data_IF_546393523707
#
_entry.id   IF_546393523707
#
_cell.length_a   1.000
_cell.length_b   1.000
_cell.length_c   1.000
_cell.angle_alpha   90.00
_cell.angle_beta   90.00
_cell.angle_gamma   90.00
#
_symmetry.space_group_name_H-M   'P 1'
#
loop_
_entity.id
_entity.type
_entity.pdbx_description
1 polymer ?
#
# COMPACT_ATOMS: atom_id res chain seq x y z
N UNK A 1 22.88 -4.25 16.85
CA UNK A 1 22.35 -3.24 15.79
C UNK A 1 21.44 -3.72 14.71
N UNK A 2 22.77 -4.47 13.75
CA UNK A 2 22.16 -4.26 12.53
C UNK A 2 21.27 -5.62 12.07
N UNK A 3 20.59 -5.92 13.14
CA UNK A 3 18.67 -6.93 12.81
C UNK A 3 18.43 -5.79 12.78
N UNK A 4 18.16 -4.87 13.93
CA UNK A 4 17.11 -3.55 14.23
C UNK A 4 17.12 -2.73 13.15
N UNK A 5 18.30 -2.05 12.61
CA UNK A 5 18.04 -0.87 11.37
C UNK A 5 17.70 -1.68 10.58
N UNK A 6 18.02 -3.26 9.64
CA UNK A 6 17.58 -3.69 8.79
C UNK A 6 15.89 -3.94 9.17
N UNK A 7 15.38 -4.20 10.17
CA UNK A 7 13.69 -4.37 10.20
C UNK A 7 12.95 -2.30 10.37
N UNK A 8 13.98 -1.42 10.95
CA UNK A 8 13.34 -0.20 10.95
C UNK A 8 13.35 -0.14 9.16
N UNK A 9 14.35 0.00 8.24
CA UNK A 9 14.18 0.03 7.05
C UNK A 9 13.01 -0.82 6.49
N UNK A 10 13.25 -2.22 6.37
CA UNK A 10 11.96 -2.62 5.87
C UNK A 10 10.64 -2.29 6.06
N UNK A 11 10.26 -1.57 7.62
CA UNK A 11 9.07 -0.97 7.86
C UNK A 11 8.87 0.25 7.16
N UNK A 12 10.11 0.76 7.03
CA UNK A 12 9.58 2.49 6.19
C UNK A 12 9.56 2.10 4.92
N UNK A 13 10.17 1.03 4.47
CA UNK A 13 9.59 1.52 2.86
C UNK A 13 8.77 0.32 2.16
N UNK A 14 8.20 -0.53 3.42
CA UNK A 14 6.61 -1.00 3.43
C UNK A 14 5.93 0.06 3.44
N UNK A 15 5.86 0.72 4.57
CA UNK A 15 4.93 1.63 4.54
C UNK A 15 5.22 3.40 3.37
N UNK A 16 6.51 2.99 2.78
CA UNK A 16 6.35 4.37 1.57
C UNK A 16 5.62 3.70 0.77
N UNK A 17 5.79 2.12 0.43
CA UNK A 17 4.71 1.38 -0.43
C UNK A 17 2.99 1.60 -0.25
N UNK A 18 2.86 1.46 0.32
CA UNK A 18 1.54 1.46 0.74
C UNK A 18 0.85 3.61 0.73
N UNK A 19 1.73 4.49 0.97
CA UNK A 19 1.69 5.55 0.85
C UNK A 19 1.38 6.09 -1.27
N UNK A 20 2.47 5.37 -1.80
CA UNK A 20 2.52 5.97 -3.28
C UNK A 20 1.46 5.62 -4.24
N UNK A 21 0.43 4.38 -4.45
CA UNK A 21 -0.95 4.53 -5.18
C UNK A 21 -1.81 5.30 -4.22
N UNK A 22 -1.90 5.89 -2.92
CA UNK A 22 -2.99 6.73 -2.58
C UNK A 22 -2.51 8.33 -2.99
N UNK A 23 -0.98 8.45 -2.85
CA UNK A 23 -0.10 9.80 -3.36
C UNK A 23 -0.70 10.04 -4.81
N UNK A 24 -0.45 9.54 -5.87
CA UNK A 24 -0.83 9.69 -7.39
C UNK A 24 -2.16 9.16 -7.50
N UNK A 25 -3.19 8.52 -6.87
CA UNK A 25 -4.45 8.67 -7.15
C UNK A 25 -4.88 10.21 -7.06
N UNK A 26 -4.88 10.71 -5.56
CA UNK A 26 -5.16 11.75 -5.54
C UNK A 26 -4.09 12.93 -6.36
N UNK A 27 -3.40 12.90 -6.66
CA UNK A 27 -2.21 14.01 -7.45
C UNK A 27 -3.15 13.97 -8.83
N UNK A 28 -3.07 12.44 -9.33
CA UNK A 28 -3.93 12.52 -10.65
C UNK A 28 -5.35 13.36 -10.70
N UNK A 29 -5.97 12.95 -10.04
CA UNK A 29 -6.98 13.79 -9.72
C UNK A 29 -7.08 15.49 -8.95
N UNK A 30 -6.30 15.68 -8.48
CA UNK A 30 -6.09 17.14 -8.18
C UNK A 30 -5.72 17.77 -9.54
N UNK A 31 -4.74 17.16 -10.20
CA UNK A 31 -4.17 17.86 -11.56
C UNK A 31 -4.75 17.43 -12.74
N UNK A 32 -6.49 16.69 -12.52
CA UNK A 32 -7.13 16.53 -14.13
C UNK A 32 -6.93 17.26 -14.71
N UNK A 33 -7.26 19.04 -14.40
CA UNK A 33 -7.49 20.11 -15.13
C UNK A 33 -6.04 20.16 -16.15
N UNK A 34 -5.07 20.21 -15.40
CA UNK A 34 -3.86 20.76 -15.78
C UNK A 34 -3.48 19.78 -17.09
N UNK A 35 -3.71 18.24 -16.18
CA UNK A 35 -3.04 17.57 -17.45
C UNK A 35 -4.06 17.56 -18.78
N UNK A 36 -5.07 17.74 -18.68
CA UNK A 36 -6.22 18.10 -19.60
C UNK A 36 -5.90 19.30 -20.48
N UNK A 37 -5.73 20.28 -20.38
CA UNK A 37 -5.06 21.40 -20.61
C UNK A 37 -3.93 21.23 -21.42
N UNK A 38 -2.78 20.62 -20.56
CA UNK A 38 -1.50 20.42 -21.30
C UNK A 38 -0.92 19.69 -22.43
N UNK A 39 -1.63 18.30 -22.31
CA UNK A 39 -2.08 17.17 -23.32
C UNK A 39 -2.88 17.62 -24.47
N UNK A 40 -4.34 18.01 -24.14
CA UNK A 40 -5.40 17.90 -25.13
C UNK A 40 -6.13 16.28 -25.18
N UNK A 41 -5.84 15.75 -23.87
CA UNK A 41 -6.83 14.30 -23.99
C UNK A 41 -7.71 14.42 -23.96
N UNK A 42 -8.72 13.84 -24.50
CA UNK A 42 -10.03 13.20 -24.37
C UNK A 42 -10.46 12.41 -23.25
N UNK A 43 -11.92 12.57 -23.09
CA UNK A 43 -12.34 12.38 -21.67
C UNK A 43 -12.24 10.40 -21.59
N UNK A 44 -11.89 9.84 -22.34
CA UNK A 44 -11.79 8.45 -22.23
C UNK A 44 -10.29 8.41 -22.06
N UNK A 45 -8.98 8.96 -22.13
CA UNK A 45 -7.80 8.69 -21.86
C UNK A 45 -7.18 9.64 -20.62
N UNK A 46 -8.24 10.39 -19.82
CA UNK A 46 -8.50 11.29 -19.03
C UNK A 46 -8.81 10.24 -18.39
N UNK A 47 -9.59 9.46 -18.22
CA UNK A 47 -10.22 8.65 -17.83
C UNK A 47 -9.58 7.32 -17.47
N UNK A 48 -8.38 7.03 -18.02
CA UNK A 48 -7.69 6.20 -18.18
C UNK A 48 -6.41 6.40 -17.46
N UNK A 49 -6.11 7.25 -17.14
CA UNK A 49 -4.88 8.01 -16.38
C UNK A 49 -5.66 8.39 -14.96
N UNK A 50 -6.63 8.87 -14.85
CA UNK A 50 -7.09 9.06 -13.36
C UNK A 50 -7.33 8.37 -12.87
N UNK A 51 -7.89 7.00 -13.19
CA UNK A 51 -8.79 5.86 -12.42
C UNK A 51 -8.39 4.70 -12.76
N UNK A 52 -8.18 4.50 -14.63
CA UNK A 52 -7.77 3.02 -14.83
C UNK A 52 -6.11 2.65 -13.85
N UNK A 53 -5.59 3.71 -14.36
CA UNK A 53 -3.91 3.29 -14.01
C UNK A 53 -3.57 3.77 -12.93
N UNK A 54 -4.48 4.26 -12.02
CA UNK A 54 -4.37 4.36 -10.09
C UNK A 54 -4.82 2.85 -9.60
N UNK A 55 -5.88 2.14 -10.33
CA UNK A 55 -6.28 1.10 -9.95
C UNK A 55 -5.37 0.27 -10.33
N UNK A 56 -4.82 -0.34 -11.47
CA UNK A 56 -4.15 -1.24 -11.82
C UNK A 56 -2.83 -1.02 -10.79
N UNK A 57 -2.40 0.10 -10.43
CA UNK A 57 -1.17 0.33 -9.44
C UNK A 57 -1.60 0.37 -8.26
N UNK A 58 -2.73 0.28 -7.24
CA UNK A 58 -3.20 0.09 -6.24
C UNK A 58 -3.14 -1.23 -6.01
N UNK A 59 -3.94 -1.97 -7.29
CA UNK A 59 -3.47 -3.97 -7.14
C UNK A 59 -2.39 -4.15 -7.35
N UNK A 60 -1.58 -4.08 -8.11
CA UNK A 60 -0.02 -4.56 -8.39
C UNK A 60 0.69 -4.07 -6.97
N UNK A 61 0.70 -2.80 -6.13
CA UNK A 61 1.10 -2.57 -4.86
C UNK A 61 0.16 -3.82 -3.77
N UNK A 62 -0.38 -3.18 -4.36
CA UNK A 62 -0.64 -4.52 -2.82
C UNK A 62 -0.38 -6.05 -3.06
N UNK A 63 -0.31 -6.32 -3.99
CA UNK A 63 0.44 -7.89 -4.51
C UNK A 63 1.79 -7.50 -3.94
N UNK A 64 2.38 -6.71 -4.17
CA UNK A 64 3.61 -6.60 -3.73
C UNK A 64 4.20 -6.33 -2.35
N UNK A 65 2.73 -5.29 -1.70
CA UNK A 65 3.22 -5.37 -0.14
C UNK A 65 2.94 -6.63 0.36
N UNK A 66 1.74 -7.13 -0.01
CA UNK A 66 1.43 -8.96 0.82
C UNK A 66 2.87 -9.36 0.79
N UNK A 67 3.51 -9.47 -0.15
CA UNK A 67 4.15 -10.46 -1.22
C UNK A 67 5.72 -10.18 -0.16
N UNK A 68 5.97 -8.96 -0.11
CA UNK A 68 6.80 -8.49 0.38
C UNK A 68 6.27 -8.35 2.17
N UNK A 69 5.60 -7.92 3.07
CA UNK A 69 5.27 -8.23 4.18
C UNK A 69 5.36 -9.60 4.88
N UNK A 70 4.83 -10.87 4.18
CA UNK A 70 5.04 -12.52 4.09
C UNK A 70 6.18 -12.66 4.08
N UNK A 71 7.19 -12.21 3.22
CA UNK A 71 8.64 -12.50 3.22
C UNK A 71 9.76 -11.91 4.42
N UNK A 72 9.32 -10.66 4.43
CA UNK A 72 10.21 -9.95 5.31
C UNK A 72 10.09 -9.77 6.83
N UNK A 73 8.53 -9.86 7.11
CA UNK A 73 8.07 -9.77 8.65
C UNK A 73 7.35 -11.21 9.02
N UNK A 74 6.77 -12.10 8.32
CA UNK A 74 6.13 -13.30 8.81
C UNK A 74 5.11 -12.90 10.03
N UNK A 75 5.19 -13.69 11.31
CA UNK A 75 4.72 -13.64 12.64
C UNK A 75 4.56 -12.14 13.23
N UNK A 76 5.32 -11.19 12.28
CA UNK A 76 5.96 -9.78 13.23
C UNK A 76 4.92 -8.71 13.89
N UNK A 77 4.68 -8.09 14.57
CA UNK A 77 3.56 -7.29 14.72
C UNK A 77 3.69 -5.84 14.29
N UNK A 78 5.19 -5.97 14.50
CA UNK A 78 5.86 -4.50 13.72
C UNK A 78 4.92 -4.30 12.48
N UNK A 79 5.12 -4.80 11.25
CA UNK A 79 3.74 -4.93 10.23
C UNK A 79 3.01 -3.93 10.17
N UNK A 80 2.03 -3.75 11.58
CA UNK A 80 0.79 -3.51 11.37
C UNK A 80 0.98 -1.52 11.85
N UNK A 81 2.38 -1.45 12.26
CA UNK A 81 2.91 -0.02 12.33
C UNK A 81 3.13 0.60 11.12
N UNK A 82 3.05 0.15 9.57
CA UNK A 82 2.69 1.16 8.49
C UNK A 82 1.21 0.81 8.22
N UNK A 83 0.23 0.89 9.14
CA UNK A 83 -1.37 1.48 8.90
C UNK A 83 -1.29 2.75 9.65
N UNK A 84 0.03 3.07 9.89
CA UNK A 84 -0.06 5.14 10.63
C UNK A 84 1.31 5.39 10.03
N UNK A 85 2.50 4.49 9.49
CA UNK A 85 3.36 5.01 8.87
C UNK A 85 3.25 5.57 7.15
N UNK A 86 1.97 5.30 6.89
CA UNK A 86 1.84 5.67 5.38
C UNK A 86 1.35 6.83 5.23
N UNK A 87 0.93 7.67 6.07
CA UNK A 87 0.50 8.88 6.60
C UNK A 87 1.50 9.79 6.22
N UNK A 88 2.45 10.19 6.82
CA UNK A 88 4.10 11.15 6.69
C UNK A 88 4.66 10.87 5.58
N UNK A 89 4.41 9.53 4.91
CA UNK A 89 4.85 9.21 3.59
C UNK A 89 3.83 9.91 2.66
N UNK A 90 2.89 9.90 2.39
CA UNK A 90 2.34 10.45 1.97
C UNK A 90 1.97 11.91 1.54
N UNK A 91 2.20 12.75 3.17
CA UNK A 91 2.55 14.07 3.63
C UNK A 91 3.69 14.23 2.45
N UNK A 92 4.68 13.81 2.82
CA UNK A 92 6.12 13.97 2.27
C UNK A 92 5.78 13.80 0.56
N UNK A 93 5.03 12.86 -0.09
CA UNK A 93 5.23 12.84 -1.30
C UNK A 93 4.16 13.82 -2.15
N UNK A 94 3.05 14.38 -1.41
CA UNK A 94 2.37 15.04 -1.46
C UNK A 94 3.35 16.53 -1.87
N UNK A 95 3.82 17.04 -0.70
CA UNK A 95 5.17 18.15 -0.56
C UNK A 95 5.99 18.15 -1.48
N UNK A 96 6.35 16.86 -1.84
CA UNK A 96 7.91 17.04 -2.64
C UNK A 96 6.61 17.46 -4.45
N UNK A 97 5.56 16.37 -4.54
CA UNK A 97 5.15 16.86 -6.21
C UNK A 97 4.46 18.45 -5.75
N UNK A 98 3.97 19.21 -4.94
CA UNK A 98 3.34 20.26 -4.73
C UNK A 98 4.68 21.22 -4.89
N UNK A 99 6.03 20.58 -4.43
CA UNK A 99 7.03 21.73 -4.67
C UNK A 99 7.60 21.51 -5.88
N UNK A 100 7.50 20.61 -6.45
CA UNK A 100 8.00 20.87 -8.03
C UNK A 100 7.07 21.17 -9.10
N UNK A 101 5.58 20.94 -8.61
CA UNK A 101 4.48 21.37 -9.71
C UNK A 101 3.24 22.46 -9.13
N UNK A 102 3.99 23.43 -8.73
CA UNK A 102 3.14 24.33 -8.12
C UNK A 102 2.25 24.78 -9.28
N UNK A 103 0.91 24.90 -8.30
CA UNK A 103 -0.25 25.57 -8.95
C UNK A 103 -0.27 27.13 -9.66
N UNK A 104 0.19 26.92 -10.49
CA UNK A 104 0.19 28.87 -11.78
C UNK A 104 -1.16 29.50 -12.17
N UNK A 105 -2.09 28.43 -13.21
CA UNK A 105 -3.02 28.71 -13.31
C UNK A 105 -4.19 28.89 -12.31
N UNK A 106 -5.12 29.50 -12.23
CA UNK A 106 -6.13 29.37 -11.10
C UNK A 106 -7.26 28.42 -11.66
N UNK A 107 -7.57 28.42 -12.96
CA UNK A 107 -8.15 27.23 -13.87
C UNK A 107 -7.80 25.47 -13.33
N UNK A 108 -6.67 25.63 -12.96
CA UNK A 108 -5.97 24.59 -12.77
C UNK A 108 -6.74 23.81 -11.52
N UNK A 109 -7.36 24.84 -10.24
CA UNK A 109 -7.80 24.25 -9.17
C UNK A 109 -8.58 22.99 -9.05
N UNK A 110 -8.35 22.19 -7.94
CA UNK A 110 -8.95 20.75 -8.11
C UNK A 110 -9.95 20.92 -7.11
N UNK A 111 -11.48 20.05 -7.72
CA UNK A 111 -12.44 20.10 -8.21
C UNK A 111 -12.10 19.77 -5.93
N UNK A 112 -13.39 20.83 -5.46
CA UNK A 112 -13.57 20.34 -3.99
C UNK A 112 -14.09 19.37 -3.84
N UNK A 113 -14.58 18.42 -4.40
CA UNK A 113 -15.11 17.21 -4.48
C UNK A 113 -14.19 16.05 -4.10
N UNK A 114 -12.36 16.13 -4.78
CA UNK A 114 -11.22 15.74 -4.83
C UNK A 114 -10.66 15.97 -3.22
N UNK A 115 -10.91 16.90 -2.52
CA UNK A 115 -10.38 17.33 -0.97
C UNK A 115 -11.28 16.61 -0.02
N UNK A 116 -12.59 16.45 -0.41
CA UNK A 116 -13.70 15.39 0.23
C UNK A 116 -13.24 13.82 0.30
N UNK A 117 -13.00 13.43 -1.12
CA UNK A 117 -12.53 12.31 -0.94
C UNK A 117 -11.13 11.98 -0.44
N UNK A 118 -10.45 12.85 -0.33
CA UNK A 118 -9.25 12.87 0.08
C UNK A 118 -9.45 12.51 1.38
N UNK A 119 -10.52 13.41 1.84
CA UNK A 119 -10.70 12.92 3.81
C UNK A 119 -10.99 11.73 4.09
N UNK A 120 -12.02 11.41 3.40
CA UNK A 120 -13.00 10.16 3.15
C UNK A 120 -12.06 8.93 2.74
N UNK A 121 -10.74 8.94 1.82
CA UNK A 121 -10.11 7.75 1.91
C UNK A 121 -9.13 8.06 3.04
N UNK A 122 -8.29 9.20 3.97
CA UNK A 122 -7.51 9.08 4.94
C UNK A 122 -8.12 8.03 6.04
N UNK A 123 -9.51 8.23 6.18
CA UNK A 123 -10.34 7.09 6.82
C UNK A 123 -10.29 5.59 6.47
N UNK A 124 -10.78 5.66 5.21
CA UNK A 124 -10.78 4.27 4.65
C UNK A 124 -9.03 3.42 4.70
N UNK A 125 -8.38 4.08 3.74
CA UNK A 125 -7.03 3.72 4.29
C UNK A 125 -6.36 2.97 4.90
N UNK A 126 -6.09 3.23 6.34
CA UNK A 126 -5.41 2.44 7.79
C UNK A 126 -6.37 1.15 7.51
N UNK A 127 -7.97 0.94 7.41
CA UNK A 127 -8.67 -0.50 7.37
C UNK A 127 -7.90 -1.18 6.25
N UNK A 128 -7.97 -0.98 4.72
CA UNK A 128 -7.00 -1.45 3.94
C UNK A 128 -5.85 -1.51 4.56
N UNK A 129 -5.03 -1.19 4.84
CA UNK A 129 -3.35 -1.66 4.94
C UNK A 129 -3.48 -2.95 6.68
N UNK A 130 -4.66 -2.41 7.16
CA UNK A 130 -4.58 -3.48 8.51
C UNK A 130 -5.22 -4.72 7.73
N UNK A 131 -5.90 -4.96 6.62
CA UNK A 131 -6.70 -5.81 6.20
C UNK A 131 -5.50 -6.55 5.60
N UNK A 132 -5.08 -6.11 5.01
CA UNK A 132 -3.15 -6.61 3.71
C UNK A 132 -2.68 -7.39 4.88
N UNK A 133 -2.42 -6.88 6.12
CA UNK A 133 -1.41 -7.26 6.76
C UNK A 133 -1.99 -9.07 7.56
N UNK A 134 -3.46 -8.20 7.93
CA UNK A 134 -3.75 -9.58 8.75
C UNK A 134 -3.90 -10.71 7.79
N UNK A 135 -3.94 -10.33 6.72
CA UNK A 135 -4.22 -12.01 5.25
C UNK A 135 -2.99 -12.22 5.71
N UNK A 136 -1.65 -11.97 5.79
CA UNK A 136 -0.39 -12.35 5.91
C UNK A 136 -0.43 -13.10 7.14
N UNK A 137 -0.84 -12.86 8.36
CA UNK A 137 -1.19 -13.25 10.07
C UNK A 137 -1.60 -14.70 8.96
N UNK A 138 -3.03 -14.91 8.72
CA UNK A 138 -3.73 -15.84 8.42
C UNK A 138 -2.97 -16.91 7.80
N UNK A 139 -2.47 -16.86 7.02
CA UNK A 139 -1.59 -17.41 5.66
C UNK A 139 -0.49 -18.45 6.63
N UNK A 140 0.06 -16.91 7.33
CA UNK A 140 1.22 -17.66 8.18
C UNK A 140 0.83 -18.13 9.44
N UNK A 141 -0.46 -18.33 9.77
CA UNK A 141 -0.88 -19.53 10.92
C UNK A 141 -1.37 -20.84 10.22
N UNK A 142 -1.82 -20.49 8.88
CA UNK A 142 -2.29 -21.91 7.76
C UNK A 142 -1.11 -22.92 7.88
N UNK A 143 -0.17 -22.57 7.04
CA UNK A 143 1.25 -22.61 7.56
C UNK A 143 2.19 -23.35 8.24
N UNK A 144 1.49 -22.75 9.93
CA UNK A 144 2.08 -23.12 11.00
C UNK A 144 1.58 -24.55 11.12
N UNK A 145 0.35 -24.60 10.67
CA UNK A 145 -0.40 -25.63 11.45
C UNK A 145 -0.53 -27.11 10.31
N UNK A 146 -0.37 -26.73 9.57
CA UNK A 146 0.23 -27.99 8.30
C UNK A 146 1.62 -28.70 8.97
N UNK A 147 2.54 -27.73 9.46
CA UNK A 147 3.56 -28.35 9.58
C UNK A 147 3.98 -29.36 11.25
N UNK A 148 3.14 -28.30 11.91
CA UNK A 148 2.99 -29.67 12.95
C UNK A 148 2.08 -30.59 12.72
N UNK A 149 0.99 -30.62 12.15
CA UNK A 149 -0.29 -32.18 12.16
C UNK A 149 1.49 -33.21 10.98
N UNK A 150 1.98 -32.31 10.28
CA UNK A 150 2.76 -33.98 9.61
C UNK A 150 4.18 -34.04 10.48
N UNK A 151 4.24 -33.70 11.58
CA UNK A 151 5.45 -33.64 12.22
C UNK A 151 5.09 -34.71 13.33
N UNK A 152 3.35 -34.71 13.78
CA UNK A 152 3.17 -35.51 14.30
C UNK A 152 2.54 -36.92 13.55
N UNK A 153 1.90 -36.73 12.88
CA UNK A 153 1.77 -37.99 11.67
C UNK A 153 3.23 -39.21 11.75
N UNK A 154 4.47 -38.46 11.54
CA UNK A 154 5.75 -39.27 11.39
C UNK A 154 5.83 -39.59 12.83
N UNK A 155 5.86 -39.29 13.52
CA UNK A 155 5.70 -39.50 15.36
C UNK A 155 5.13 -40.73 15.81
N UNK A 156 3.69 -40.67 15.32
CA UNK A 156 2.91 -41.99 15.49
C UNK A 156 3.20 -43.20 14.28
N UNK A 157 3.84 -43.13 12.82
CA UNK A 157 4.38 -43.96 12.23
C UNK A 157 5.54 -44.88 12.89
N UNK A 158 6.61 -43.98 13.43
CA UNK A 158 7.93 -44.53 13.82
C UNK A 158 7.64 -45.13 15.28
N UNK A 159 6.74 -45.29 15.94
CA UNK A 159 6.72 -46.23 17.16
C UNK A 159 6.07 -46.91 17.02
N UNK A 160 5.61 -47.71 16.44
CA UNK A 160 5.00 -48.91 16.23
C UNK A 160 5.54 -50.17 15.26
N UNK A 161 6.95 -50.17 15.63
CA UNK A 161 7.78 -51.38 15.47
C UNK A 161 8.64 -51.92 16.14
N UNK A 162 7.84 -52.15 17.23
CA UNK A 162 8.17 -53.18 18.59
C UNK A 162 7.20 -54.33 18.66
#
# INVERSE_FOLDING_TARGET
>A
MKRFTLGFLRLNLASALYALPFTIYFELGANYYRIERLTGWSRSQMSLITEGFPAALWLAVTVLAYVWTRRKFGKKRSRYISALLWLPYSALFFYVFASFFPIADPGDKPNPAIGLMLLGAMFAYPVYVLIVNALVLVDWRVQSGETEEFKDGRTESGGRQD
#
